data_IF_122193891084
#
_entry.id   IF_122193891084
#
_cell.length_a   1.000
_cell.length_b   1.000
_cell.length_c   1.000
_cell.angle_alpha   90.00
_cell.angle_beta   90.00
_cell.angle_gamma   90.00
#
_symmetry.space_group_name_H-M   'P 1'
#
loop_
_entity.id
_entity.type
_entity.pdbx_description
1 polymer ?
#
# COMPACT_ATOMS: atom_id res chain seq x y z
N UNK A 1 -34.85 -31.76 48.16
CA UNK A 1 -34.87 -31.62 49.90
C UNK A 1 -33.50 -31.06 50.18
N UNK A 2 -33.75 -29.46 49.84
CA UNK A 2 -32.10 -28.92 50.25
C UNK A 2 -31.84 -28.71 51.63
N UNK A 3 -30.49 -28.92 51.71
CA UNK A 3 -29.87 -28.42 52.91
C UNK A 3 -28.25 -28.66 53.19
N UNK A 4 -27.60 -27.79 52.61
CA UNK A 4 -26.24 -27.36 53.11
C UNK A 4 -25.95 -27.43 54.34
N UNK A 5 -25.13 -27.36 55.03
CA UNK A 5 -24.17 -27.01 56.43
C UNK A 5 -23.24 -25.96 56.15
N UNK A 6 -23.33 -24.99 56.11
CA UNK A 6 -22.06 -24.24 56.46
C UNK A 6 -21.59 -24.39 57.68
N UNK A 7 -20.09 -24.44 57.19
CA UNK A 7 -18.77 -23.98 58.47
C UNK A 7 -18.43 -22.35 58.55
N UNK A 8 -18.66 -22.27 59.54
CA UNK A 8 -18.41 -20.76 59.64
C UNK A 8 -16.61 -20.72 60.04
N UNK A 9 -15.83 -19.72 59.78
CA UNK A 9 -14.44 -19.58 59.82
C UNK A 9 -14.70 -18.83 61.31
N UNK A 10 -13.57 -19.41 62.55
CA UNK A 10 -12.99 -18.16 63.34
C UNK A 10 -11.80 -17.34 62.55
N UNK A 11 -11.70 -15.84 62.95
CA UNK A 11 -11.98 -15.42 63.85
C UNK A 11 -10.32 -14.98 64.44
N UNK A 12 -9.91 -13.78 63.84
CA UNK A 12 -9.07 -12.91 64.66
C UNK A 12 -8.51 -11.60 64.29
N UNK A 13 -8.88 -10.51 65.19
CA UNK A 13 -8.69 -9.35 64.89
C UNK A 13 -7.63 -8.43 65.93
N UNK A 14 -7.52 -6.96 66.07
CA UNK A 14 -7.11 -6.64 64.77
C UNK A 14 -5.36 -5.42 65.38
N UNK A 15 -4.70 -4.49 64.36
CA UNK A 15 -4.00 -3.89 64.64
C UNK A 15 -4.44 -2.51 64.02
N UNK A 16 -4.89 -2.13 65.00
CA UNK A 16 -5.45 -0.12 64.86
C UNK A 16 -3.86 0.58 64.54
N UNK A 17 -3.71 1.05 62.88
CA UNK A 17 -2.74 1.94 63.48
C UNK A 17 -3.98 3.37 62.76
N UNK A 18 -4.33 4.46 64.15
CA UNK A 18 -4.39 5.81 63.81
C UNK A 18 -4.04 6.47 62.46
N UNK A 19 -5.07 6.51 61.55
CA UNK A 19 -5.11 7.58 60.75
C UNK A 19 -5.02 9.31 61.09
N UNK A 20 -3.80 10.22 60.45
CA UNK A 20 -3.60 11.09 60.67
C UNK A 20 -4.88 12.02 59.82
N UNK A 21 -5.54 13.15 59.68
CA UNK A 21 -5.80 13.82 58.60
C UNK A 21 -5.13 14.21 57.58
N UNK A 22 -5.24 14.12 56.92
CA UNK A 22 -4.39 14.51 55.40
C UNK A 22 -5.41 15.62 54.95
N UNK A 23 -4.64 16.50 54.54
CA UNK A 23 -5.88 17.92 53.84
C UNK A 23 -5.94 17.73 52.52
N UNK A 24 -7.62 17.95 52.07
CA UNK A 24 -8.13 17.70 51.03
C UNK A 24 -6.99 18.26 49.71
N UNK A 25 -6.21 18.26 48.80
CA UNK A 25 -6.29 18.53 47.81
C UNK A 25 -6.64 18.26 46.42
N UNK A 26 -6.76 19.81 45.83
CA UNK A 26 -8.32 18.82 44.65
C UNK A 26 -7.41 18.34 43.63
N UNK A 27 -8.09 17.28 43.58
CA UNK A 27 -7.60 16.38 42.45
C UNK A 27 -7.35 17.18 41.05
N UNK A 28 -6.19 17.58 40.99
CA UNK A 28 -5.69 17.54 39.22
C UNK A 28 -4.62 16.18 39.10
N UNK A 29 -5.85 15.22 38.66
CA UNK A 29 -5.63 14.51 37.60
C UNK A 29 -5.01 15.23 36.51
N UNK A 30 -3.65 15.37 36.27
CA UNK A 30 -3.33 15.47 35.02
C UNK A 30 -2.79 13.95 34.24
N UNK A 31 -4.27 13.31 33.40
CA UNK A 31 -4.09 12.47 32.60
C UNK A 31 -3.30 12.91 31.74
N UNK A 32 -1.77 13.06 31.01
CA UNK A 32 -1.31 12.92 29.81
C UNK A 32 -2.27 11.91 29.14
N UNK A 33 -3.15 12.22 28.81
CA UNK A 33 -3.96 11.91 27.67
C UNK A 33 -3.27 12.69 26.74
N UNK A 34 -2.12 11.58 25.75
CA UNK A 34 -1.95 12.16 24.40
C UNK A 34 -3.15 11.70 23.49
N UNK A 35 -3.40 12.80 23.10
CA UNK A 35 -4.83 12.56 22.17
C UNK A 35 -4.24 12.29 20.89
N UNK A 36 -4.04 10.79 20.93
CA UNK A 36 -4.13 10.02 19.58
C UNK A 36 -5.72 9.94 18.91
N UNK A 37 -6.71 10.40 19.30
CA UNK A 37 -7.72 11.25 19.14
C UNK A 37 -7.89 11.87 17.46
N UNK A 38 -6.62 12.97 17.26
CA UNK A 38 -6.28 13.47 16.68
C UNK A 38 -6.10 13.43 15.21
N UNK A 39 -5.85 11.96 14.90
CA UNK A 39 -5.77 11.38 12.91
C UNK A 39 -7.15 10.69 12.90
N UNK A 40 -8.11 9.97 13.69
CA UNK A 40 -8.51 8.75 13.48
C UNK A 40 -10.18 9.40 13.08
N UNK A 41 -10.34 10.87 12.21
CA UNK A 41 -11.29 11.26 11.36
C UNK A 41 -11.07 12.69 10.45
N UNK A 42 -9.60 12.22 10.12
CA UNK A 42 -9.57 13.64 9.65
C UNK A 42 -10.30 13.30 8.00
N UNK A 43 -11.18 14.34 7.12
CA UNK A 43 -11.82 14.83 6.25
C UNK A 43 -10.87 14.71 5.47
N UNK A 44 -11.49 13.98 3.91
CA UNK A 44 -11.18 13.43 2.77
C UNK A 44 -10.22 15.41 2.45
N UNK A 45 -8.99 15.06 1.63
CA UNK A 45 -8.90 16.37 1.01
C UNK A 45 -8.09 15.58 -0.25
N UNK A 46 -8.78 16.15 -1.61
CA UNK A 46 -8.16 16.54 -3.31
C UNK A 46 -6.39 16.57 -2.80
N UNK A 47 -5.99 15.55 -3.77
CA UNK A 47 -4.57 16.04 -3.82
C UNK A 47 -4.14 15.33 -5.09
N UNK A 48 -3.93 16.43 -6.05
CA UNK A 48 -3.78 16.38 -6.90
C UNK A 48 -1.31 16.76 -7.16
N UNK A 49 -1.22 16.45 -8.38
CA UNK A 49 0.19 16.96 -8.77
C UNK A 49 1.28 15.52 -8.63
N UNK A 50 2.56 15.84 -8.05
CA UNK A 50 3.38 14.47 -8.19
C UNK A 50 3.57 13.58 -6.96
N UNK A 51 2.76 13.80 -6.03
CA UNK A 51 2.84 12.95 -4.27
C UNK A 51 3.65 13.98 -3.96
N UNK A 52 4.32 15.11 -4.00
CA UNK A 52 5.88 15.34 -3.53
C UNK A 52 4.78 16.87 -2.33
N UNK A 53 5.26 16.53 -1.41
CA UNK A 53 5.05 17.80 -0.23
C UNK A 53 5.07 19.07 -0.83
N UNK A 54 5.75 19.41 -1.53
CA UNK A 54 5.76 21.06 -2.18
C UNK A 54 4.68 21.11 -2.64
N UNK A 55 3.97 20.17 -3.24
CA UNK A 55 2.69 20.21 -4.15
C UNK A 55 1.55 20.37 -2.92
N UNK A 56 1.68 20.28 -1.56
CA UNK A 56 0.83 20.04 -0.48
C UNK A 56 0.27 18.65 -0.30
N UNK A 57 1.04 17.71 -0.47
CA UNK A 57 0.54 16.35 -0.35
C UNK A 57 1.35 16.28 1.43
N UNK A 58 1.11 15.00 1.88
CA UNK A 58 1.30 15.32 3.56
C UNK A 58 2.46 14.27 3.40
N UNK A 59 3.48 14.80 4.42
CA UNK A 59 4.68 14.34 4.87
C UNK A 59 4.13 12.76 5.78
N UNK A 60 5.09 12.08 6.09
CA UNK A 60 5.93 10.46 6.42
C UNK A 60 4.94 11.09 8.06
N UNK A 61 5.05 11.63 8.21
CA UNK A 61 4.88 12.48 9.77
C UNK A 61 3.83 12.91 10.02
N UNK A 62 2.96 13.06 8.99
CA UNK A 62 1.24 13.33 8.99
C UNK A 62 0.63 12.11 8.62
N UNK A 63 1.29 11.07 8.76
CA UNK A 63 0.62 9.90 8.49
C UNK A 63 0.25 9.45 10.03
N UNK A 64 -1.00 8.17 10.54
CA UNK A 64 -0.86 7.36 11.77
C UNK A 64 0.81 7.10 12.30
N UNK A 65 0.68 7.46 13.62
CA UNK A 65 1.68 7.45 14.44
C UNK A 65 2.43 6.20 14.21
N UNK A 66 1.59 5.15 14.25
CA UNK A 66 2.03 3.71 14.78
C UNK A 66 1.06 2.98 13.64
N UNK A 67 1.04 1.19 13.05
CA UNK A 67 0.54 0.47 12.70
C UNK A 67 -0.54 0.36 13.33
N UNK A 68 -0.43 -0.09 14.43
CA UNK A 68 -1.83 -0.42 15.53
C UNK A 68 -2.33 0.71 15.56
N UNK A 69 -2.27 1.75 15.62
CA UNK A 69 -3.30 3.02 15.19
C UNK A 69 -4.31 2.97 14.29
N UNK A 70 -3.84 2.87 12.91
CA UNK A 70 -3.92 2.76 11.96
C UNK A 70 -4.84 1.49 11.84
N UNK A 71 -4.41 0.44 12.34
CA UNK A 71 -5.61 -0.62 12.11
C UNK A 71 -6.70 -0.73 13.17
N UNK A 72 -6.80 -0.12 14.14
CA UNK A 72 -7.98 -0.08 15.18
C UNK A 72 -8.43 0.71 14.39
N UNK A 73 -8.13 2.20 14.19
CA UNK A 73 -8.81 3.09 13.56
C UNK A 73 -9.65 2.72 12.60
N UNK A 74 -9.22 1.72 11.53
CA UNK A 74 -9.95 0.91 9.99
C UNK A 74 -10.35 -0.66 10.49
N UNK A 75 -10.63 -0.97 12.04
CA UNK A 75 -11.09 -2.64 12.10
C UNK A 75 -12.34 -2.59 12.09
N UNK A 76 -13.53 -1.49 12.00
CA UNK A 76 -14.82 -1.57 11.88
C UNK A 76 -14.85 -1.78 10.64
N UNK A 77 -14.66 -0.93 9.77
CA UNK A 77 -14.64 -1.32 8.09
C UNK A 77 -14.55 -2.60 7.66
N UNK A 78 -13.24 -2.83 8.24
CA UNK A 78 -12.14 -4.38 7.88
C UNK A 78 -13.78 -5.77 8.11
N UNK A 79 -13.74 -5.36 9.71
CA UNK A 79 -14.56 -6.40 10.15
C UNK A 79 -16.03 -6.38 9.25
N UNK A 80 -16.44 -5.44 8.64
CA UNK A 80 -18.07 -5.94 7.78
C UNK A 80 -17.85 -5.33 6.10
N UNK A 81 -16.74 -5.17 5.92
CA UNK A 81 -16.40 -5.21 4.38
C UNK A 81 -16.64 -6.58 3.19
N UNK A 82 -16.72 -7.33 3.56
CA UNK A 82 -17.21 -8.43 2.68
C UNK A 82 -18.65 -8.28 2.45
N UNK A 83 -19.65 -7.63 3.32
CA UNK A 83 -20.55 -7.62 2.98
C UNK A 83 -20.96 -7.28 1.32
N UNK A 84 -19.97 -6.34 0.88
CA UNK A 84 -20.27 -5.45 -0.58
C UNK A 84 -19.89 -6.56 -1.31
N UNK A 85 -19.99 -7.70 -1.07
CA UNK A 85 -19.69 -9.06 -2.16
C UNK A 85 -20.69 -9.86 -2.01
N UNK A 86 -21.40 -9.94 -0.40
CA UNK A 86 -22.70 -11.36 -0.06
C UNK A 86 -21.90 -12.17 0.58
N UNK A 87 -20.73 -12.10 1.01
CA UNK A 87 -20.00 -13.35 1.95
C UNK A 87 -19.69 -12.85 2.92
N UNK A 88 -19.71 -13.86 4.23
CA UNK A 88 -19.46 -14.09 5.58
C UNK A 88 -18.01 -12.96 5.88
N UNK A 89 -18.89 -12.02 6.57
CA UNK A 89 -17.82 -11.15 7.81
C UNK A 89 -16.53 -11.20 8.14
N UNK A 90 -15.37 -10.93 8.30
CA UNK A 90 -13.77 -11.13 8.85
C UNK A 90 -14.61 -11.56 10.15
N UNK A 91 -13.69 -12.65 11.07
CA UNK A 91 -14.31 -12.55 12.43
C UNK A 91 -12.81 -11.75 12.88
N UNK A 92 -13.09 -12.05 14.12
CA UNK A 92 -11.69 -11.06 15.28
C UNK A 92 -10.28 -11.92 15.03
N UNK A 93 -10.43 -13.21 14.50
CA UNK A 93 -9.65 -14.04 14.20
C UNK A 93 -8.96 -13.96 13.65
N UNK A 94 -9.38 -13.39 12.24
CA UNK A 94 -8.84 -13.51 10.53
C UNK A 94 -8.32 -11.92 10.91
N UNK A 95 -8.87 -11.04 11.32
CA UNK A 95 -8.37 -9.70 11.60
C UNK A 95 -7.04 -9.70 11.89
N UNK A 96 -7.35 -10.70 13.49
CA UNK A 96 -5.62 -10.82 13.50
C UNK A 96 -4.84 -11.23 13.10
N UNK A 97 -4.95 -12.42 12.30
CA UNK A 97 -4.02 -13.16 11.25
C UNK A 97 -3.64 -12.02 10.30
N UNK A 98 -4.54 -11.15 9.83
CA UNK A 98 -4.53 -10.02 8.78
C UNK A 98 -3.39 -9.34 9.56
N UNK A 99 -3.40 -8.47 10.66
CA UNK A 99 -2.34 -7.87 11.44
C UNK A 99 -1.55 -8.53 11.61
N UNK A 100 -1.20 -9.40 12.04
CA UNK A 100 -0.20 -10.30 12.25
C UNK A 100 1.03 -10.54 11.11
N UNK A 101 -0.25 -10.93 10.06
CA UNK A 101 0.77 -10.69 8.56
C UNK A 101 1.33 -9.97 7.95
N UNK A 102 0.43 -8.77 8.08
CA UNK A 102 0.97 -7.67 7.79
C UNK A 102 2.27 -6.94 7.91
N UNK A 103 2.25 -7.17 9.48
CA UNK A 103 3.58 -7.34 10.24
C UNK A 103 4.67 -7.69 10.05
N UNK A 104 4.68 -9.29 9.48
CA UNK A 104 5.48 -10.31 9.61
C UNK A 104 5.75 -10.02 7.54
N UNK A 105 5.39 -9.53 6.73
CA UNK A 105 5.53 -9.09 5.39
C UNK A 105 6.26 -7.77 5.31
N UNK A 106 5.79 -6.66 6.40
CA UNK A 106 6.76 -5.37 6.09
C UNK A 106 7.84 -5.66 6.32
N UNK A 107 8.27 -6.44 7.71
CA UNK A 107 8.84 -6.77 8.23
C UNK A 107 10.46 -7.26 7.40
N UNK A 108 9.77 -8.50 6.30
CA UNK A 108 10.73 -8.96 5.73
C UNK A 108 11.18 -8.49 4.29
N UNK A 109 10.38 -7.36 3.18
CA UNK A 109 9.83 -6.85 2.48
C UNK A 109 10.91 -4.98 2.44
N UNK A 110 10.44 -4.74 4.10
CA UNK A 110 10.99 -3.54 4.11
C UNK A 110 10.49 -2.37 3.41
N UNK A 111 8.45 -3.21 3.58
CA UNK A 111 7.82 -2.04 3.02
C UNK A 111 7.17 -1.90 4.08
N UNK A 112 6.59 -0.55 4.69
CA UNK A 112 6.06 0.25 5.88
C UNK A 112 4.69 -0.28 5.83
N UNK A 113 4.32 -0.73 7.15
CA UNK A 113 3.19 -1.94 7.36
C UNK A 113 1.89 -0.73 7.24
N UNK A 114 2.13 1.18 7.35
CA UNK A 114 0.72 1.55 7.42
C UNK A 114 0.16 1.66 5.88
N UNK A 115 1.71 1.31 5.08
CA UNK A 115 1.46 2.00 3.59
C UNK A 115 0.50 0.55 3.07
N UNK A 116 1.08 -1.06 3.42
CA UNK A 116 0.55 -1.97 2.87
C UNK A 116 -1.08 -1.90 3.52
N UNK A 117 -1.24 -1.68 4.69
CA UNK A 117 -2.69 -1.66 5.33
C UNK A 117 -3.61 -0.37 4.21
N UNK A 118 -2.55 0.62 3.94
CA UNK A 118 -3.57 1.85 3.14
C UNK A 118 -3.93 0.79 1.57
N UNK A 119 -3.28 0.17 1.08
CA UNK A 119 -3.17 -0.55 -0.17
C UNK A 119 -4.59 -2.21 0.30
N UNK A 120 -4.88 -2.70 1.04
CA UNK A 120 -5.66 -3.64 1.49
C UNK A 120 -6.60 -3.03 1.93
N UNK A 121 -6.51 -1.61 2.35
CA UNK A 121 -7.85 -0.70 2.47
C UNK A 121 -8.62 -0.68 0.88
N UNK A 122 -7.61 -0.17 0.37
CA UNK A 122 -8.08 0.54 -1.13
C UNK A 122 -8.54 -0.61 -2.09
N UNK A 123 -8.17 -1.56 -1.72
CA UNK A 123 -7.98 -3.02 -2.51
C UNK A 123 -9.59 -3.27 -2.40
N UNK A 124 -10.03 -3.39 -0.85
CA UNK A 124 -11.02 -4.17 -1.07
C UNK A 124 -11.68 -3.77 0.33
N UNK A 125 -11.32 -2.73 1.30
CA UNK A 125 -11.78 -2.96 2.25
C UNK A 125 -11.47 -3.68 3.48
N UNK A 126 -10.28 -4.36 3.16
CA UNK A 126 -9.61 -5.08 4.25
C UNK A 126 -10.39 -6.24 4.25
N UNK A 127 -11.35 -6.67 3.23
CA UNK A 127 -12.26 -8.14 2.75
C UNK A 127 -11.15 -9.77 2.62
N UNK A 128 -11.07 -10.78 3.59
CA UNK A 128 -10.21 -11.35 3.24
C UNK A 128 -10.90 -12.76 1.83
N UNK A 129 -11.61 -12.45 2.02
CA UNK A 129 -12.51 -13.13 0.95
C UNK A 129 -13.16 -11.85 -0.41
N UNK A 130 -12.74 -10.72 -0.64
CA UNK A 130 -12.30 -10.22 -1.98
C UNK A 130 -12.26 -11.31 -2.56
N UNK A 131 -13.53 -11.41 -4.20
CA UNK A 131 -13.65 -12.09 -5.32
C UNK A 131 -12.07 -11.98 -5.86
N UNK A 132 -11.96 -13.20 -5.99
CA UNK A 132 -10.62 -13.18 -7.38
C UNK A 132 -11.23 -12.59 -8.97
N UNK A 133 -10.76 -11.59 -9.37
CA UNK A 133 -11.11 -11.21 -10.86
C UNK A 133 -10.46 -12.19 -11.43
N UNK A 134 -11.02 -12.06 -13.18
CA UNK A 134 -9.90 -12.97 -14.35
C UNK A 134 -10.33 -12.27 -15.66
N UNK A 135 -9.85 -10.93 -15.82
CA UNK A 135 -9.81 -10.49 -16.91
C UNK A 135 -9.01 -10.58 -18.26
N UNK A 136 -8.15 -11.41 -18.04
CA UNK A 136 -7.00 -11.81 -18.74
C UNK A 136 -5.64 -11.96 -18.02
N UNK A 137 -5.84 -11.17 -16.67
CA UNK A 137 -4.46 -11.54 -15.79
C UNK A 137 -5.19 -11.75 -14.38
N UNK A 138 -4.86 -13.08 -13.80
CA UNK A 138 -5.83 -12.83 -12.36
C UNK A 138 -5.27 -12.40 -11.02
N UNK A 139 -5.95 -11.66 -10.36
CA UNK A 139 -6.12 -10.69 -9.57
C UNK A 139 -6.51 -11.28 -8.44
N UNK A 140 -6.25 -11.89 -7.25
CA UNK A 140 -6.88 -12.29 -6.36
C UNK A 140 -7.11 -11.42 -5.04
N UNK A 141 -8.06 -11.74 -4.45
CA UNK A 141 -7.96 -11.38 -3.12
C UNK A 141 -7.55 -10.05 -2.48
N UNK A 142 -7.16 -10.00 -0.86
CA UNK A 142 -7.60 -8.80 0.10
C UNK A 142 -6.88 -7.82 -0.79
N UNK A 143 -5.41 -8.08 -1.99
CA UNK A 143 -4.94 -6.70 -2.57
C UNK A 143 -4.44 -6.86 -3.90
N UNK A 144 -5.85 -7.70 -4.24
CA UNK A 144 -6.21 -7.76 -5.64
C UNK A 144 -4.67 -8.18 -6.58
N UNK A 145 -3.55 -8.73 -6.07
CA UNK A 145 -2.48 -9.02 -6.68
C UNK A 145 -2.04 -9.41 -8.09
N UNK A 146 -1.12 -9.15 -9.19
CA UNK A 146 -0.68 -9.40 -10.42
C UNK A 146 -0.45 -10.94 -10.25
N UNK A 147 -1.39 -11.85 -10.74
CA UNK A 147 -0.73 -13.30 -10.58
C UNK A 147 -0.86 -13.67 -9.18
N UNK A 148 -1.92 -13.65 -8.52
CA UNK A 148 -1.35 -14.29 -6.91
C UNK A 148 -1.98 -15.30 -7.13
N UNK A 149 -1.15 -15.85 -5.95
CA UNK A 149 -1.29 -17.49 -5.75
C UNK A 149 -2.22 -17.52 -4.54
N UNK A 150 -2.42 -16.73 -3.49
CA UNK A 150 -3.09 -16.74 -2.32
C UNK A 150 -4.58 -16.40 -2.87
N UNK A 151 -5.47 -16.56 -2.04
CA UNK A 151 -6.93 -16.40 -2.21
C UNK A 151 -7.53 -17.25 -1.20
N UNK A 152 -8.99 -16.28 -0.38
CA UNK A 152 -9.99 -17.00 0.09
C UNK A 152 -11.42 -17.05 -0.83
N UNK A 153 -11.58 -16.82 -1.77
CA UNK A 153 -12.66 -16.64 -2.75
C UNK A 153 -12.54 -16.54 -4.67
N UNK A 154 -11.91 -18.18 -4.68
CA UNK A 154 -12.17 -18.62 -6.49
C UNK A 154 -13.26 -18.76 -6.75
N UNK A 155 -14.25 -17.75 -6.55
CA UNK A 155 -15.84 -18.24 -6.53
C UNK A 155 -16.75 -19.26 -5.59
N UNK A 156 -15.94 -19.79 -4.75
CA UNK A 156 -16.11 -20.66 -3.90
C UNK A 156 -15.62 -20.01 -2.38
N UNK A 157 -16.44 -18.98 -1.81
CA UNK A 157 -15.61 -18.59 -0.62
C UNK A 157 -15.26 -19.25 0.78
N UNK A 158 -14.06 -19.02 1.23
CA UNK A 158 -13.86 -19.85 2.47
C UNK A 158 -13.97 -19.55 3.73
N UNK A 159 -14.40 -20.02 4.84
CA UNK A 159 -15.40 -19.46 5.70
C UNK A 159 -14.54 -20.64 6.94
N UNK A 160 -14.09 -20.50 7.62
CA UNK A 160 -13.12 -19.03 8.19
C UNK A 160 -11.73 -19.14 7.17
N UNK A 161 -11.44 -18.20 6.98
CA UNK A 161 -10.19 -17.79 6.00
C UNK A 161 -8.92 -18.35 6.52
N UNK A 162 -8.08 -19.42 5.83
CA UNK A 162 -6.97 -19.85 6.20
C UNK A 162 -5.75 -18.58 6.79
N UNK A 163 -5.34 -18.54 7.70
CA UNK A 163 -4.47 -18.00 8.15
C UNK A 163 -3.14 -17.34 6.94
N UNK A 164 -2.91 -18.94 6.56
CA UNK A 164 -1.41 -18.90 5.46
C UNK A 164 -2.25 -17.98 4.32
N UNK A 165 -3.77 -18.42 3.85
CA UNK A 165 -4.31 -17.90 2.78
C UNK A 165 -3.85 -15.97 2.55
N UNK A 166 -4.23 -15.34 4.25
CA UNK A 166 -3.83 -14.57 4.64
C UNK A 166 -2.80 -13.46 4.14
N UNK A 167 -1.94 -14.71 4.58
CA UNK A 167 -0.57 -14.29 4.81
C UNK A 167 0.01 -13.79 2.97
N UNK A 168 -0.48 -15.12 2.34
CA UNK A 168 0.08 -15.36 0.90
C UNK A 168 -0.68 -13.93 0.17
N UNK A 169 -1.92 -13.96 0.28
CA UNK A 169 -2.80 -12.89 -0.30
C UNK A 169 -1.59 -11.09 0.06
N UNK A 170 -1.12 -10.97 1.24
CA UNK A 170 -0.95 -10.10 1.50
C UNK A 170 1.28 -10.19 0.85
N UNK A 171 1.48 -11.23 0.89
CA UNK A 171 2.78 -11.42 0.54
C UNK A 171 2.65 -11.34 -1.08
N UNK A 172 1.79 -11.64 -1.69
CA UNK A 172 1.81 -11.76 -3.26
C UNK A 172 1.66 -9.90 -3.37
N UNK A 173 0.60 -9.39 -2.80
CA UNK A 173 0.49 -7.55 -3.04
C UNK A 173 1.95 -6.99 -2.60
N UNK A 174 2.58 -7.49 -2.18
CA UNK A 174 3.71 -6.78 -0.95
C UNK A 174 5.10 -7.07 -1.86
N UNK A 175 5.60 -8.35 -1.52
CA UNK A 175 6.16 -8.93 -2.17
C UNK A 175 6.71 -9.10 -3.55
N UNK A 176 5.60 -8.90 -4.16
CA UNK A 176 5.26 -9.35 -5.62
C UNK A 176 5.37 -11.02 -6.28
N UNK A 177 4.88 -11.14 -7.36
CA UNK A 177 4.46 -12.44 -7.75
C UNK A 177 5.60 -12.92 -8.80
N UNK A 178 5.83 -14.12 -9.28
CA UNK A 178 6.72 -14.10 -10.59
C UNK A 178 6.37 -13.58 -11.82
N UNK A 179 4.81 -13.05 -11.78
CA UNK A 179 4.65 -12.07 -12.90
C UNK A 179 4.09 -10.69 -13.20
N UNK A 180 4.27 -10.47 -12.03
CA UNK A 180 3.48 -9.02 -11.43
C UNK A 180 4.42 -8.30 -10.04
N UNK A 181 4.76 -7.39 -10.54
CA UNK A 181 5.63 -6.43 -8.98
C UNK A 181 4.59 -6.33 -7.89
N UNK A 182 5.22 -6.17 -6.77
CA UNK A 182 4.39 -5.81 -5.67
C UNK A 182 5.05 -4.50 -4.73
N UNK A 183 4.52 -4.32 -3.81
CA UNK A 183 4.67 -2.94 -3.23
C UNK A 183 6.17 -2.24 -3.27
N UNK A 184 7.41 -3.52 -2.97
CA UNK A 184 8.54 -3.70 -2.67
C UNK A 184 8.96 -2.93 -4.32
N UNK A 185 8.72 -3.55 -5.23
CA UNK A 185 8.97 -3.23 -6.60
C UNK A 185 8.82 -2.24 -6.95
N UNK A 186 7.33 -1.58 -6.57
CA UNK A 186 6.46 -0.37 -7.25
C UNK A 186 7.36 0.58 -6.28
N UNK A 187 7.77 0.79 -5.16
CA UNK A 187 8.98 1.36 -4.17
C UNK A 187 10.07 1.56 -4.89
N UNK A 188 10.61 0.38 -5.24
CA UNK A 188 12.17 0.79 -5.75
C UNK A 188 12.15 1.33 -7.34
N UNK A 189 10.56 1.20 -8.06
CA UNK A 189 10.86 2.21 -9.20
C UNK A 189 10.23 3.44 -8.91
N UNK A 190 9.87 3.66 -7.74
CA UNK A 190 9.38 5.35 -7.73
C UNK A 190 10.28 5.74 -6.48
N UNK A 191 11.78 5.71 -6.55
CA UNK A 191 12.58 6.08 -5.33
C UNK A 191 12.84 5.79 -4.17
N UNK A 192 12.31 4.42 -4.07
CA UNK A 192 12.84 3.81 -2.73
C UNK A 192 11.89 4.31 -1.45
N UNK A 193 12.03 4.05 -0.44
CA UNK A 193 11.67 4.42 0.96
C UNK A 193 12.23 5.81 1.48
N UNK A 194 13.11 6.34 1.71
CA UNK A 194 13.81 7.06 1.15
C UNK A 194 13.07 8.74 1.24
N UNK A 195 12.07 8.76 0.73
CA UNK A 195 11.30 9.95 0.35
C UNK A 195 9.61 9.63 0.67
N UNK A 196 8.78 9.85 0.92
CA UNK A 196 7.55 9.99 1.55
C UNK A 196 6.83 9.76 0.23
N UNK A 197 7.45 10.82 -0.91
CA UNK A 197 6.60 11.02 -2.94
C UNK A 197 6.68 9.65 -3.16
N UNK A 198 7.65 8.71 -2.61
CA UNK A 198 8.12 7.46 -3.41
C UNK A 198 6.44 6.62 -2.84
N UNK A 199 6.04 6.64 -1.60
CA UNK A 199 5.27 5.96 -1.44
C UNK A 199 3.83 6.00 -2.41
N UNK A 200 3.83 7.32 -2.22
CA UNK A 200 2.23 7.68 -3.66
C UNK A 200 2.28 7.62 -4.91
N UNK A 201 3.94 7.75 -5.33
CA UNK A 201 4.06 7.36 -6.35
C UNK A 201 3.46 5.75 -7.31
N UNK A 202 4.46 5.06 -5.62
CA UNK A 202 4.60 3.12 -5.61
C UNK A 202 3.01 2.88 -5.87
N UNK A 203 2.33 3.66 -5.02
CA UNK A 203 0.44 3.47 -4.76
C UNK A 203 -0.21 3.50 -6.79
N UNK A 204 0.94 5.04 -7.35
CA UNK A 204 0.19 5.18 -8.62
C UNK A 204 0.79 4.19 -9.24
N UNK A 205 2.19 3.28 -9.26
CA UNK A 205 2.43 1.85 -10.26
C UNK A 205 1.75 0.83 -9.89
N UNK A 206 1.44 0.64 -8.52
CA UNK A 206 1.10 -0.57 -7.91
C UNK A 206 -0.88 -0.74 -8.68
N UNK A 207 -1.57 0.33 -8.79
CA UNK A 207 -3.19 0.68 -9.32
C UNK A 207 -2.33 0.71 -10.85
N UNK A 208 -1.45 0.99 -11.66
CA UNK A 208 -1.47 0.99 -12.82
C UNK A 208 -0.65 0.75 -13.81
N UNK A 209 0.55 0.32 -12.95
CA UNK A 209 1.79 -0.19 -13.89
C UNK A 209 3.21 0.69 -14.17
N UNK A 210 2.23 2.25 -14.10
CA UNK A 210 3.09 3.32 -14.80
C UNK A 210 2.75 4.19 -13.41
N UNK A 211 3.30 5.84 -14.24
CA UNK A 211 3.36 7.14 -14.23
C UNK A 211 3.34 7.49 -15.23
N UNK A 212 2.18 8.63 -15.00
CA UNK A 212 2.37 9.32 -16.45
C UNK A 212 3.26 10.40 -16.45
N UNK A 213 3.82 10.52 -18.37
CA UNK A 213 5.06 11.52 -17.97
C UNK A 213 4.85 13.22 -17.53
N UNK A 214 3.68 13.10 -17.03
CA UNK A 214 4.08 14.66 -16.28
C UNK A 214 4.06 14.59 -14.90
N UNK A 215 4.04 12.93 -14.67
CA UNK A 215 4.55 13.13 -12.84
C UNK A 215 2.96 13.06 -12.41
N UNK A 216 2.41 13.32 -12.90
CA UNK A 216 1.06 13.97 -12.20
C UNK A 216 0.09 12.65 -12.10
N UNK A 217 0.34 12.27 -10.59
CA UNK A 217 -0.61 11.11 -10.47
C UNK A 217 -1.66 10.96 -10.06
N UNK A 218 -2.73 11.93 -10.51
CA UNK A 218 -4.02 11.65 -11.47
C UNK A 218 -4.17 11.78 -12.65
N UNK A 219 -3.11 11.40 -13.65
CA UNK A 219 -2.83 11.21 -14.84
C UNK A 219 -2.47 9.45 -15.28
N UNK A 220 -2.69 9.38 -16.43
CA UNK A 220 -2.70 8.21 -16.72
C UNK A 220 -3.65 7.25 -16.86
N UNK A 221 -3.46 5.42 -17.12
CA UNK A 221 -4.16 4.56 -17.01
C UNK A 221 -4.93 4.29 -15.29
N UNK A 222 -6.14 3.53 -16.00
CA UNK A 222 -6.32 3.21 -14.27
C UNK A 222 -7.41 4.20 -13.18
N UNK A 223 -7.72 3.78 -12.17
CA UNK A 223 -8.32 4.42 -10.72
C UNK A 223 -7.58 5.77 -10.85
N UNK A 224 -8.00 7.06 -11.21
CA UNK A 224 -7.11 8.27 -11.33
C UNK A 224 -7.33 9.21 -9.86
N UNK A 225 -8.21 8.43 -9.58
CA UNK A 225 -8.22 9.31 -7.47
C UNK A 225 -7.07 8.47 -6.24
N UNK A 226 -6.65 7.07 -6.66
CA UNK A 226 -5.46 6.50 -5.77
C UNK A 226 -4.96 6.46 -4.76
N UNK A 227 -3.61 7.28 -5.87
CA UNK A 227 -2.96 7.61 -5.13
C UNK A 227 -3.19 9.06 -3.93
N UNK A 228 -4.18 9.91 -4.34
CA UNK A 228 -5.27 10.73 -3.27
C UNK A 228 -5.85 9.95 -2.60
N UNK A 229 -6.78 8.90 -2.45
CA UNK A 229 -7.26 8.24 -1.64
C UNK A 229 -6.29 7.10 -0.57
N UNK A 230 -4.83 6.80 -1.40
CA UNK A 230 -4.04 6.30 -0.11
C UNK A 230 -2.87 7.13 0.47
N UNK A 231 -3.06 8.25 -0.10
CA UNK A 231 -2.23 9.40 0.57
C UNK A 231 -3.60 9.82 1.96
N UNK A 232 -4.97 9.84 2.00
CA UNK A 232 -5.89 10.01 2.83
C UNK A 232 -6.44 9.31 3.88
N UNK A 233 -6.04 7.77 3.51
CA UNK A 233 -5.82 7.01 4.48
C UNK A 233 -5.37 6.55 5.05
N UNK A 234 -3.19 6.71 4.56
CA UNK A 234 -2.45 7.12 5.83
C UNK A 234 -2.53 8.05 6.89
N UNK A 235 -3.48 9.02 6.24
CA UNK A 235 -3.65 10.84 7.01
C UNK A 235 -4.87 10.50 7.92
N UNK A 236 -5.51 9.65 7.95
CA UNK A 236 -6.69 9.31 9.02
C UNK A 236 -8.08 9.11 8.13
N UNK A 237 -8.21 8.97 7.00
CA UNK A 237 -9.54 9.16 6.00
C UNK A 237 -9.82 7.69 6.16
N UNK A 238 -10.67 7.31 7.39
CA UNK A 238 -11.17 5.71 7.49
C UNK A 238 -12.54 4.85 7.05
N UNK A 239 -13.87 6.32 7.32
CA UNK A 239 -15.32 5.94 6.21
C UNK A 239 -15.55 6.79 5.22
N UNK A 240 -16.38 6.73 4.68
CA UNK A 240 -17.12 7.77 3.66
C UNK A 240 -16.68 7.34 2.28
N UNK A 241 -17.71 8.62 1.35
CA UNK A 241 -16.93 8.22 -0.10
C UNK A 241 -15.32 8.86 -0.23
N UNK A 242 -14.51 8.92 -1.04
CA UNK A 242 -13.58 9.49 -2.00
C UNK A 242 -14.14 11.09 -1.79
N UNK A 243 -13.82 11.66 -1.57
CA UNK A 243 -13.57 13.42 -2.07
C UNK A 243 -13.25 13.51 -3.73
N UNK A 244 -12.55 12.62 -3.90
CA UNK A 244 -11.84 13.30 -5.28
C UNK A 244 -12.92 12.65 -6.73
N UNK A 245 -12.83 13.57 -7.23
CA UNK A 245 -13.70 13.27 -8.91
C UNK A 245 -12.43 12.86 -9.82
N UNK A 246 -12.71 11.61 -10.19
CA UNK A 246 -11.60 11.00 -11.21
C UNK A 246 -11.43 11.88 -12.58
N UNK A 247 -12.82 12.61 -13.19
CA UNK A 247 -12.39 13.44 -14.14
C UNK A 247 -11.94 14.84 -14.44
N UNK A 248 -11.20 15.12 -12.76
CA UNK A 248 -10.88 16.46 -12.85
C UNK A 248 -9.59 16.37 -12.15
N UNK A 249 -9.08 15.08 -11.31
CA UNK A 249 -7.66 15.17 -10.48
C UNK A 249 -6.76 15.29 -11.18
N UNK A 250 -6.69 14.72 -12.88
CA UNK A 250 -5.42 15.04 -13.43
C UNK A 250 -5.25 16.47 -14.18
N UNK A 251 -5.92 17.51 -13.73
CA UNK A 251 -5.75 18.65 -14.24
C UNK A 251 -5.15 19.20 -12.98
N UNK A 252 -5.29 18.82 -11.45
CA UNK A 252 -4.73 19.63 -10.42
C UNK A 252 -3.53 19.17 -10.70
N UNK A 253 -2.23 20.27 -9.90
CA UNK A 253 -1.08 20.15 -9.94
C UNK A 253 -0.60 20.34 -8.73
N UNK A 254 -1.90 20.62 -7.52
CA UNK A 254 -1.07 20.84 -6.16
C UNK A 254 -2.37 19.97 -5.28
N UNK A 255 -2.45 19.81 -4.02
CA UNK A 255 -3.05 19.44 -3.15
C UNK A 255 -3.32 20.53 -2.25
N UNK A 256 -4.34 20.84 -0.75
CA UNK A 256 -4.43 21.77 0.34
C UNK A 256 -4.56 21.14 1.45
N UNK A 257 -3.49 19.34 1.59
CA UNK A 257 -3.39 19.05 2.73
C UNK A 257 -2.49 20.14 3.47
N UNK A 258 -3.96 20.53 4.91
CA UNK A 258 -3.05 21.06 6.23
C UNK A 258 -2.82 20.67 7.37
N UNK A 259 -1.66 19.23 7.35
CA UNK A 259 -0.88 18.59 8.21
C UNK A 259 -0.52 19.48 9.44
N UNK A 260 -1.05 19.30 10.76
CA UNK A 260 -0.67 20.38 12.18
C UNK A 260 0.37 19.62 12.51
N UNK A 261 1.90 20.55 11.35
CA UNK A 261 3.07 20.29 11.79
C UNK A 261 3.14 21.89 11.87
N UNK A 262 3.01 22.93 12.57
CA UNK A 262 2.95 24.20 12.82
C UNK A 262 5.18 24.26 12.69
N UNK A 263 5.73 25.47 11.69
CA UNK A 263 6.80 25.93 11.77
C UNK A 263 6.56 27.44 10.99
N UNK A 264 6.44 28.28 12.06
CA UNK A 264 5.60 29.64 11.30
C UNK A 264 6.67 30.02 9.98
N UNK A 265 5.84 30.42 8.93
CA UNK A 265 5.64 31.39 7.92
C UNK A 265 5.62 32.63 8.31
N UNK A 266 6.99 33.12 8.51
CA UNK A 266 6.48 34.74 8.49
C UNK A 266 6.28 35.32 7.66
N UNK A 267 5.14 35.93 7.32
CA UNK A 267 5.09 37.16 6.15
C UNK A 267 5.49 38.10 6.37
N UNK A 268 6.61 38.50 5.52
CA UNK A 268 7.49 39.08 5.13
C UNK A 268 6.56 40.67 4.08
N UNK A 269 5.66 41.42 5.65
CA UNK A 269 5.53 42.75 4.59
C UNK A 269 6.64 43.78 4.60
N UNK A 270 7.12 44.44 3.44
CA UNK A 270 8.63 45.41 3.28
C UNK A 270 7.96 46.88 4.17
N UNK A 271 9.08 47.55 4.70
CA UNK A 271 9.55 48.30 4.35
C UNK A 271 9.68 49.12 6.19
N UNK A 272 10.75 50.09 6.16
CA UNK A 272 12.09 50.04 5.38
C UNK A 272 13.52 50.14 6.66
N UNK A 273 14.58 49.98 6.41
CA UNK A 273 15.95 50.14 6.71
C UNK A 273 15.88 52.14 7.64
N UNK A 274 16.56 51.31 8.70
CA UNK A 274 17.70 52.22 9.47
C UNK A 274 18.70 51.17 10.05
N UNK A 275 19.98 51.56 9.46
CA UNK A 275 21.04 51.05 9.82
C UNK A 275 21.61 50.69 11.64
N UNK A 276 22.51 49.91 12.20
CA UNK A 276 23.60 49.88 13.17
C UNK A 276 24.01 48.51 13.07
N UNK A 277 25.73 48.32 13.04
CA UNK A 277 26.26 47.14 12.68
C UNK A 277 26.70 46.55 14.29
N UNK A 278 27.23 45.12 14.10
CA UNK A 278 27.04 44.14 15.43
C UNK A 278 28.17 44.62 16.44
N UNK A 279 27.83 44.13 17.95
CA UNK A 279 28.64 44.10 18.87
C UNK A 279 29.11 42.77 18.74
N UNK A 280 30.58 42.77 18.78
CA UNK A 280 31.06 41.13 18.90
C UNK A 280 31.67 40.85 20.07
N UNK A 281 30.87 39.48 20.46
CA UNK A 281 31.54 39.23 21.81
C UNK A 281 31.78 37.68 21.82
N UNK A 282 33.19 37.64 22.00
CA UNK A 282 34.12 36.22 22.12
C UNK A 282 33.76 35.29 23.47
N UNK A 283 33.61 34.21 23.45
CA UNK A 283 33.67 33.28 24.81
C UNK A 283 34.45 32.61 24.25
N UNK A 284 35.27 32.42 25.09
CA UNK A 284 36.83 31.17 24.54
C UNK A 284 36.59 29.69 25.93
N UNK A 285 36.93 28.36 24.84
CA UNK A 285 36.56 27.24 26.23
C UNK A 285 37.43 27.09 26.91
N UNK A 286 36.61 26.41 27.97
CA UNK A 286 37.37 25.86 29.48
C UNK A 286 37.60 24.36 29.18
N UNK A 287 38.56 24.21 29.11
CA UNK A 287 39.32 22.77 28.93
C UNK A 287 39.47 22.83 30.84
N UNK A 288 38.62 21.16 31.00
CA UNK A 288 38.66 20.67 32.10
C UNK A 288 39.25 18.95 31.93
N UNK A 289 40.25 18.99 31.74
CA UNK A 289 41.52 17.21 31.99
C UNK A 289 40.97 16.18 33.17
N UNK A 290 40.59 15.65 32.94
CA UNK A 290 40.45 13.76 34.09
C UNK A 290 41.10 13.21 33.40
N UNK A 291 42.14 12.47 34.20
CA UNK A 291 42.85 11.37 34.20
C UNK A 291 42.44 9.97 34.30
N UNK A 292 43.01 8.88 33.64
CA UNK A 292 42.71 7.72 34.03
C UNK A 292 42.58 7.23 35.42
N UNK A 293 41.90 5.63 34.93
CA UNK A 293 42.30 4.69 35.74
C UNK A 293 41.82 3.11 35.16
N UNK A 294 42.62 2.47 34.75
CA UNK A 294 42.27 0.97 34.64
C UNK A 294 42.27 0.00 35.40
N UNK A 295 41.15 -0.46 35.87
CA UNK A 295 40.77 -1.97 36.60
C UNK A 295 40.71 -2.96 35.98
N UNK A 296 41.60 -3.88 35.39
CA UNK A 296 41.65 -5.24 35.24
C UNK A 296 41.01 -6.16 36.52
N UNK A 297 39.88 -7.18 36.61
CA UNK A 297 39.92 -8.25 37.14
C UNK A 297 39.92 -9.75 36.54
N UNK A 298 40.68 -10.24 36.48
CA UNK A 298 41.07 -11.55 36.38
C UNK A 298 39.60 -12.68 37.27
N UNK A 299 39.70 -13.95 36.37
CA UNK A 299 38.89 -14.53 37.29
C UNK A 299 39.44 -15.95 36.60
N UNK A 300 40.18 -16.97 36.73
CA UNK A 300 40.85 -17.99 36.26
C UNK A 300 39.89 -19.82 36.83
N UNK A 301 40.34 -20.81 35.90
CA UNK A 301 40.45 -22.01 36.34
C UNK A 301 38.98 -22.77 36.42
N UNK A 302 39.45 -24.21 35.52
CA UNK A 302 40.11 -24.56 35.16
C UNK A 302 39.25 -26.45 34.95
N UNK A 303 39.38 -26.62 33.72
CA UNK A 303 39.93 -28.51 33.14
C UNK A 303 39.24 -29.25 33.95
N UNK A 304 38.58 -30.78 33.01
CA UNK A 304 38.72 -31.44 32.22
C UNK A 304 37.37 -31.81 31.29
N UNK A 305 38.78 -33.09 30.68
CA UNK A 305 38.26 -33.44 29.29
C UNK A 305 37.70 -34.98 29.25
N UNK A 306 36.39 -35.14 28.66
CA UNK A 306 36.01 -36.42 28.21
C UNK A 306 36.08 -36.29 26.56
N UNK A 307 37.03 -37.20 25.76
CA UNK A 307 37.06 -37.59 24.88
C UNK A 307 35.65 -38.42 24.12
N UNK A 308 35.08 -37.92 22.97
CA UNK A 308 34.08 -39.13 22.26
C UNK A 308 34.76 -38.36 21.07
N UNK A 309 35.48 -39.45 19.96
CA UNK A 309 35.23 -39.44 18.73
C UNK A 309 34.09 -39.46 18.01
N UNK A 310 33.67 -38.92 16.62
CA UNK A 310 32.63 -39.33 16.02
C UNK A 310 33.09 -38.62 14.27
N UNK A 311 33.17 -40.18 13.51
CA UNK A 311 34.38 -39.97 12.14
C UNK A 311 33.37 -39.01 11.41
N UNK A 312 34.06 -38.08 10.67
CA UNK A 312 33.43 -37.41 9.54
C UNK A 312 33.51 -38.49 8.59
N UNK A 313 31.85 -38.89 7.54
CA UNK A 313 31.32 -39.55 6.67
C UNK A 313 32.19 -39.19 5.48
N UNK A 314 33.18 -39.51 5.00
CA UNK A 314 33.95 -39.15 3.66
C UNK A 314 33.12 -39.97 2.80
N UNK A 315 32.56 -39.53 1.52
CA UNK A 315 31.67 -40.41 0.65
C UNK A 315 33.10 -40.24 -0.46
N UNK A 316 32.85 -41.68 -1.06
CA UNK A 316 34.03 -41.69 -2.16
C UNK A 316 33.69 -40.84 -3.31
N UNK A 317 34.59 -40.24 -4.07
CA UNK A 317 34.49 -39.62 -5.64
C UNK A 317 34.64 -40.70 -6.16
N UNK A 318 33.23 -41.62 -6.92
CA UNK A 318 33.32 -42.11 -8.29
C UNK A 318 33.51 -41.38 -9.02
N UNK A 319 34.34 -41.29 -10.07
CA UNK A 319 34.44 -40.81 -11.31
C UNK A 319 33.41 -41.75 -11.99
N UNK A 320 32.95 -40.85 -12.68
CA UNK A 320 31.89 -41.10 -13.88
C UNK A 320 32.36 -40.65 -15.25
N UNK A 321 33.15 -41.33 -16.39
CA UNK A 321 33.84 -40.89 -17.47
C UNK A 321 32.44 -40.47 -18.30
N UNK A 322 32.42 -38.94 -18.63
CA UNK A 322 31.32 -38.15 -18.96
C UNK A 322 32.22 -38.23 -20.64
N UNK A 323 31.60 -38.96 -21.35
CA UNK A 323 31.58 -38.81 -22.91
C UNK A 323 30.91 -37.60 -23.76
N UNK A 324 31.62 -36.43 -23.91
CA UNK A 324 31.40 -34.94 -24.72
C UNK A 324 31.07 -35.80 -26.37
N UNK A 325 29.86 -35.56 -26.67
CA UNK A 325 29.47 -35.31 -28.57
C UNK A 325 30.30 -34.11 -28.93
N UNK A 326 30.82 -34.15 -29.46
CA UNK A 326 31.24 -33.22 -30.54
C UNK A 326 29.94 -32.41 -31.28
N UNK A 327 30.77 -31.01 -31.46
CA UNK A 327 29.78 -30.05 -31.97
C UNK A 327 30.05 -30.59 -33.59
N UNK A 328 28.02 -30.45 -34.26
CA UNK A 328 28.26 -30.58 -35.74
C UNK A 328 27.21 -28.96 -36.12
N UNK A 329 28.15 -28.54 -37.00
CA UNK A 329 27.86 -27.55 -37.75
C UNK A 329 26.73 -27.81 -38.51
N UNK A 330 25.67 -26.34 -38.10
CA UNK A 330 24.66 -26.03 -39.14
C UNK A 330 24.99 -24.56 -39.71
N UNK A 331 24.84 -24.03 -40.88
CA UNK A 331 25.01 -23.17 -41.57
C UNK A 331 24.14 -21.62 -41.67
N UNK A 332 25.55 -20.66 -41.18
CA UNK A 332 25.15 -19.28 -40.93
C UNK A 332 23.69 -18.89 -42.26
N UNK A 333 22.87 -18.11 -41.72
CA UNK A 333 22.35 -17.60 -42.89
C UNK A 333 23.03 -15.95 -42.39
N UNK A 334 23.08 -14.74 -43.36
CA UNK A 334 23.47 -13.37 -42.70
C UNK A 334 22.11 -12.48 -42.35
N UNK A 335 22.52 -11.66 -41.65
CA UNK A 335 21.78 -10.42 -41.01
C UNK A 335 21.67 -9.89 -42.02
N UNK A 336 19.44 -9.70 -42.31
CA UNK A 336 19.32 -8.88 -43.15
C UNK A 336 18.97 -7.89 -42.00
N UNK A 337 19.03 -6.43 -42.65
CA UNK A 337 18.79 -5.15 -42.06
C UNK A 337 17.38 -4.75 -41.12
N UNK A 338 18.01 -4.32 -40.39
CA UNK A 338 16.72 -3.92 -39.32
C UNK A 338 15.91 -2.60 -40.03
N UNK A 339 14.64 -2.88 -40.88
CA UNK A 339 13.52 -1.88 -41.36
C UNK A 339 12.88 -1.46 -39.98
N UNK A 340 12.76 0.31 -39.75
CA UNK A 340 11.42 0.36 -38.68
C UNK A 340 10.30 -0.13 -38.92
N UNK A 341 8.80 -0.52 -37.86
CA UNK A 341 7.79 -0.37 -37.94
C UNK A 341 7.41 1.18 -37.98
N UNK A 342 6.87 1.27 -39.54
CA UNK A 342 6.26 2.32 -39.96
C UNK A 342 4.39 1.85 -39.81
N UNK A 343 4.00 2.81 -39.54
CA UNK A 343 2.22 2.83 -39.05
C UNK A 343 1.44 1.79 -40.18
N UNK A 344 0.75 0.86 -39.35
CA UNK A 344 -0.17 0.62 -40.31
C UNK A 344 -1.57 0.20 -39.67
N UNK A 345 -2.53 0.67 -40.71
CA UNK A 345 -3.40 0.85 -40.97
C UNK A 345 -5.02 0.52 -40.52
N UNK A 346 -6.37 0.78 -40.09
CA UNK A 346 -7.19 0.20 -39.78
C UNK A 346 -7.36 -1.19 -40.79
N UNK A 347 -8.11 -2.39 -39.56
CA UNK A 347 -9.29 -2.87 -40.82
C UNK A 347 -10.48 -2.90 -39.88
N UNK A 348 -11.31 -2.49 -40.89
CA UNK A 348 -13.26 -2.12 -40.34
C UNK A 348 -13.68 -3.32 -40.83
N UNK A 349 -14.41 -4.16 -40.09
CA UNK A 349 -15.04 -5.42 -40.71
C UNK A 349 -16.78 -4.80 -40.71
N UNK A 350 -17.08 -4.97 -41.75
CA UNK A 350 -18.47 -4.07 -41.82
C UNK A 350 -19.83 -4.95 -41.03
N UNK A 351 -19.99 -6.29 -40.89
CA UNK A 351 -20.49 -7.11 -40.08
C UNK A 351 -20.81 -7.23 -39.22
N UNK A 352 -20.04 -7.07 -38.41
CA UNK A 352 -20.66 -7.12 -36.56
C UNK A 352 -21.51 -5.97 -36.01
N UNK A 353 -22.12 -6.63 -34.83
CA UNK A 353 -23.45 -5.99 -34.44
C UNK A 353 -23.07 -4.56 -33.79
N UNK A 354 -23.44 -3.23 -33.69
CA UNK A 354 -23.34 -2.30 -33.62
C UNK A 354 -23.83 -2.23 -32.01
N UNK A 355 -22.75 -1.64 -31.17
CA UNK A 355 -23.48 -1.94 -29.58
C UNK A 355 -24.42 -1.21 -29.33
N UNK A 356 -25.24 -1.84 -28.43
CA UNK A 356 -26.86 -1.17 -28.65
C UNK A 356 -26.95 0.27 -27.83
N UNK A 357 -26.22 0.90 -27.08
CA UNK A 357 -26.52 1.69 -26.55
C UNK A 357 -25.45 2.57 -27.49
N UNK A 358 -24.99 2.71 -28.55
CA UNK A 358 -23.95 3.48 -29.53
C UNK A 358 -25.06 4.88 -29.34
N UNK A 359 -24.03 5.84 -29.78
CA UNK A 359 -24.92 7.10 -29.84
C UNK A 359 -25.18 7.16 -31.58
N UNK A 360 -26.85 7.61 -31.74
CA UNK A 360 -27.49 7.89 -32.83
C UNK A 360 -26.70 8.66 -33.78
N UNK A 361 -26.24 9.61 -33.57
CA UNK A 361 -25.69 10.45 -34.45
C UNK A 361 -24.10 9.73 -34.88
N UNK A 362 -23.82 8.50 -33.97
CA UNK A 362 -22.42 8.34 -34.99
C UNK A 362 -22.00 8.09 -36.33
N UNK A 363 -21.08 8.66 -36.93
CA UNK A 363 -20.52 8.93 -38.16
C UNK A 363 -19.59 7.57 -38.39
N UNK A 364 -18.51 7.20 -37.46
CA UNK A 364 -17.39 6.08 -37.37
C UNK A 364 -17.57 5.43 -36.44
N UNK A 365 -17.53 3.58 -36.54
CA UNK A 365 -17.20 2.52 -35.82
C UNK A 365 -16.12 2.13 -35.58
N UNK A 366 -15.63 1.22 -34.39
CA UNK A 366 -14.52 0.60 -33.90
C UNK A 366 -15.05 -0.65 -33.77
N UNK A 367 -14.71 -1.67 -34.17
CA UNK A 367 -14.86 -3.53 -33.73
C UNK A 367 -14.08 -3.73 -32.40
N UNK A 368 -14.40 -3.93 -31.59
CA UNK A 368 -14.06 -4.94 -30.88
C UNK A 368 -13.00 -5.82 -30.49
N UNK A 369 -11.63 -6.39 -30.35
CA UNK A 369 -11.15 -7.44 -30.94
C UNK A 369 -10.45 -7.95 -29.53
N UNK A 370 -10.50 -8.91 -29.80
CA UNK A 370 -9.44 -9.63 -28.61
C UNK A 370 -8.06 -9.02 -28.44
N UNK A 371 -8.21 -8.65 -26.86
CA UNK A 371 -7.27 -7.88 -26.31
C UNK A 371 -7.24 -6.62 -26.24
N UNK A 372 -8.12 -5.94 -27.03
CA UNK A 372 -8.83 -4.32 -26.78
C UNK A 372 -9.67 -4.28 -25.58
N UNK A 373 -9.27 -3.07 -24.92
CA UNK A 373 -9.63 -2.27 -23.70
C UNK A 373 -9.73 -0.94 -23.93
N UNK A 374 -10.29 0.10 -23.62
CA UNK A 374 -11.10 1.31 -24.44
C UNK A 374 -9.76 2.16 -24.41
N UNK A 375 -8.88 2.15 -23.89
CA UNK A 375 -7.06 3.14 -23.82
C UNK A 375 -6.93 2.84 -25.27
N UNK A 376 -6.61 1.29 -25.50
CA UNK A 376 -6.23 0.49 -27.15
C UNK A 376 -7.29 1.38 -28.09
N UNK A 377 -8.67 1.25 -27.82
CA UNK A 377 -9.75 2.08 -28.93
C UNK A 377 -9.76 3.23 -28.83
N UNK A 378 -9.46 4.14 -27.85
CA UNK A 378 -8.86 5.45 -27.93
C UNK A 378 -7.77 6.02 -28.66
N UNK A 379 -6.37 5.12 -28.29
CA UNK A 379 -5.72 5.47 -29.01
C UNK A 379 -5.37 5.16 -30.44
N UNK A 380 -5.98 3.78 -30.82
CA UNK A 380 -5.62 3.64 -32.17
C UNK A 380 -6.89 4.35 -33.24
N UNK A 381 -8.03 5.49 -32.49
CA UNK A 381 -9.08 6.07 -32.99
C UNK A 381 -8.93 7.80 -32.69
N UNK A 382 -8.10 7.92 -31.74
CA UNK A 382 -7.28 9.34 -31.62
C UNK A 382 -8.79 9.82 -31.13
N UNK A 383 -9.15 9.36 -29.57
CA UNK A 383 -10.15 10.06 -29.06
C UNK A 383 -10.37 10.16 -27.86
N UNK A 384 -10.47 10.36 -26.96
CA UNK A 384 -10.49 10.50 -25.58
C UNK A 384 -11.22 9.39 -25.17
N UNK A 385 -11.15 9.24 -23.70
CA UNK A 385 -12.28 8.17 -22.33
C UNK A 385 -13.46 9.01 -23.18
N UNK A 386 -13.37 10.35 -22.44
CA UNK A 386 -14.50 11.06 -22.21
C UNK A 386 -15.82 10.86 -23.75
N UNK A 387 -15.00 11.08 -24.98
CA UNK A 387 -15.83 10.93 -26.65
C UNK A 387 -16.88 9.85 -26.53
N UNK A 388 -15.41 8.82 -25.83
CA UNK A 388 -15.64 7.14 -26.32
C UNK A 388 -16.89 6.78 -25.37
N UNK A 389 -17.21 7.44 -24.14
CA UNK A 389 -18.05 7.18 -22.92
C UNK A 389 -18.91 7.78 -23.48
N UNK A 390 -19.23 9.34 -23.51
CA UNK A 390 -20.57 10.04 -24.03
C UNK A 390 -21.16 9.24 -25.78
N UNK A 391 -20.41 8.91 -26.58
CA UNK A 391 -21.31 8.07 -28.08
C UNK A 391 -21.28 6.68 -27.47
N UNK A 392 -21.15 6.14 -26.38
CA UNK A 392 -21.67 4.72 -26.30
C UNK A 392 -22.06 4.64 -24.83
N UNK A 393 -22.64 5.31 -24.77
CA UNK A 393 -23.98 5.53 -23.44
C UNK A 393 -24.20 3.91 -22.69
N UNK A 394 -23.52 3.59 -21.74
CA UNK A 394 -24.21 2.16 -20.75
C UNK A 394 -22.10 1.75 -20.71
N UNK A 395 -21.86 2.02 -21.59
CA UNK A 395 -20.14 1.51 -21.11
C UNK A 395 -19.57 2.46 -19.91
N UNK A 396 -18.90 1.54 -18.76
CA UNK A 396 -18.62 1.65 -17.32
C UNK A 396 -17.39 2.90 -17.45
N UNK A 397 -17.58 3.27 -16.89
CA UNK A 397 -16.21 4.62 -16.46
C UNK A 397 -14.79 3.96 -16.51
N UNK A 398 -14.86 2.42 -16.00
CA UNK A 398 -13.72 1.36 -15.62
C UNK A 398 -13.49 0.83 -16.83
N UNK A 399 -14.38 1.16 -17.72
CA UNK A 399 -14.44 0.22 -18.94
C UNK A 399 -14.21 -0.98 -18.71
N UNK A 400 -14.73 -2.02 -18.44
CA UNK A 400 -14.45 -3.06 -17.73
C UNK A 400 -15.58 -3.93 -18.36
N UNK A 401 -16.57 -3.23 -19.57
CA UNK A 401 -17.33 -3.95 -19.98
C UNK A 401 -17.88 -3.70 -21.61
N UNK A 402 -16.81 -3.97 -21.99
CA UNK A 402 -16.28 -4.11 -23.74
C UNK A 402 -16.61 -5.33 -23.84
N UNK A 403 -17.52 -5.21 -25.31
CA UNK A 403 -17.94 -6.53 -26.19
C UNK A 403 -17.24 -6.92 -26.84
N UNK A 404 -16.30 -7.66 -26.55
CA UNK A 404 -15.72 -8.50 -27.67
C UNK A 404 -16.72 -8.69 -29.17
N UNK A 405 -16.32 -8.50 -30.16
CA UNK A 405 -16.98 -8.50 -31.50
C UNK A 405 -18.00 -7.58 -31.57
N UNK A 406 -17.91 -6.66 -30.99
CA UNK A 406 -19.32 -5.56 -31.54
C UNK A 406 -18.88 -4.17 -31.52
N UNK A 407 -19.35 -3.00 -32.38
CA UNK A 407 -18.87 -1.76 -32.65
C UNK A 407 -19.43 -0.98 -32.07
N UNK A 408 -18.41 0.18 -31.56
CA UNK A 408 -18.39 0.81 -31.08
C UNK A 408 -18.06 2.35 -31.54
N UNK A 409 -18.58 3.44 -31.08
CA UNK A 409 -18.73 4.66 -31.83
C UNK A 409 -17.43 5.27 -31.51
N UNK A 410 -16.98 5.91 -32.73
CA UNK A 410 -15.57 6.14 -32.61
C UNK A 410 -15.34 7.96 -32.92
N UNK A 411 -16.88 8.42 -33.58
CA UNK A 411 -16.81 9.63 -34.08
C UNK A 411 -18.59 10.32 -34.10
N UNK A 412 -19.20 11.34 -33.60
CA UNK A 412 -20.21 11.52 -33.75
C UNK A 412 -20.53 13.10 -34.14
#
# INVERSE_FOLDING_TARGET
>A
MLVIPFILAAGSLPTLISGLPVPSFPSSKVTTEVSTQTLQKRGYTVLGGTGEVADGWPSMSDWFSTFEEMFEANKGTMKSSCAQWNVENNSDEELANMSNSIKSVASSTGVDARFILAIVLQESNGCVRAPTTNYGVVNPGLMQSHDGSGSCNRGNPLTPCPASQITQMITDGTAGTASGDGLKQCLAQAGGTGDVASYYRAARIYNSGSIASSQNLGQGIATHCYASDIANRLTGWTTGPSGCDPNTIGELTSGAFSGGAGSPTTSTTSAPTTTSAPATTTIHPTTATFTTASTTSSSSSSTTSTTVSTAKPTVPATTIPVSVPSAASTPTVAPTASSSPSASAKTSSSDAPIYPYATPSCQEYYTIQTGDYCFKVETETGITAAQLLEWNAGLDEACTNLWLGYQYCVKA
#
